data_IF_349483510410
#
_entry.id   IF_349483510410
#
_cell.length_a   1.000
_cell.length_b   1.000
_cell.length_c   1.000
_cell.angle_alpha   90.00
_cell.angle_beta   90.00
_cell.angle_gamma   90.00
#
_symmetry.space_group_name_H-M   'P 1'
#
loop_
_entity.id
_entity.type
_entity.pdbx_description
1 polymer ?
#
# COMPACT_ATOMS: atom_id res chain seq x y z
N UNK A 1 4.76 1.77 -24.46
CA UNK A 1 5.62 2.52 -24.05
C UNK A 1 7.06 2.34 -25.17
N UNK A 2 7.33 3.21 -26.05
CA UNK A 2 8.53 2.99 -26.79
C UNK A 2 10.01 3.39 -26.55
N UNK A 3 10.56 2.58 -25.56
CA UNK A 3 12.19 2.04 -24.75
C UNK A 3 13.29 2.78 -25.61
N UNK A 4 13.11 2.78 -27.27
CA UNK A 4 13.94 2.84 -27.95
C UNK A 4 14.64 3.78 -27.66
N UNK A 5 15.04 5.30 -27.32
CA UNK A 5 15.24 6.72 -27.23
C UNK A 5 15.85 6.74 -25.71
N UNK A 6 15.82 5.91 -24.86
CA UNK A 6 16.25 6.15 -23.60
C UNK A 6 17.93 5.88 -23.50
N UNK A 7 18.02 7.45 -22.72
CA UNK A 7 20.07 7.28 -22.65
C UNK A 7 20.65 6.71 -21.62
N UNK A 8 19.63 5.13 -21.25
CA UNK A 8 20.10 4.41 -20.54
C UNK A 8 19.50 2.21 -20.68
N UNK A 9 19.86 1.47 -20.12
CA UNK A 9 19.04 0.02 -20.53
C UNK A 9 18.13 0.06 -19.02
N UNK A 10 17.39 -0.81 -19.87
CA UNK A 10 16.32 -0.95 -18.72
C UNK A 10 16.29 -2.82 -19.05
N UNK A 11 16.64 -3.25 -17.91
CA UNK A 11 16.27 -4.54 -17.37
C UNK A 11 15.31 -4.62 -16.78
N UNK A 12 14.52 -5.99 -17.11
CA UNK A 12 13.27 -6.29 -16.68
C UNK A 12 13.60 -7.84 -16.07
N UNK A 13 13.35 -7.39 -14.72
CA UNK A 13 13.24 -8.85 -13.44
C UNK A 13 11.83 -9.28 -13.39
N UNK A 14 11.57 -10.30 -13.26
CA UNK A 14 10.17 -10.95 -13.30
C UNK A 14 10.01 -11.31 -12.03
N UNK A 15 8.90 -10.84 -10.77
CA UNK A 15 9.10 -11.13 -9.82
C UNK A 15 7.67 -12.45 -9.80
N UNK A 16 7.18 -12.83 -8.76
CA UNK A 16 6.18 -14.10 -7.91
C UNK A 16 5.15 -13.11 -7.16
N UNK A 17 4.01 -12.34 -7.92
CA UNK A 17 3.46 -11.72 -7.32
C UNK A 17 2.59 -12.75 -6.07
N UNK A 18 2.61 -14.05 -5.87
CA UNK A 18 1.48 -14.86 -5.33
C UNK A 18 3.09 -15.19 -4.24
N UNK A 19 3.80 -14.44 -3.84
CA UNK A 19 5.45 -15.21 -2.84
C UNK A 19 5.47 -13.55 -2.24
N UNK A 20 5.94 -13.85 -1.02
CA UNK A 20 6.67 -13.40 -0.29
C UNK A 20 8.24 -13.08 -0.65
N UNK A 21 9.08 -12.66 -1.40
CA UNK A 21 10.07 -12.57 -1.37
C UNK A 21 11.03 -11.20 -1.45
N UNK A 22 12.44 -11.40 -1.34
CA UNK A 22 13.13 -10.32 -1.79
C UNK A 22 13.30 -10.19 -2.91
N UNK A 23 12.76 -8.82 -3.28
CA UNK A 23 13.41 -8.73 -4.91
C UNK A 23 14.27 -7.67 -5.45
N UNK A 24 15.07 -6.76 -3.65
CA UNK A 24 16.02 -5.76 -3.65
C UNK A 24 16.49 -5.57 -2.68
N UNK A 25 18.01 -6.13 -2.46
CA UNK A 25 18.98 -5.47 -1.21
C UNK A 25 19.97 -5.09 -1.69
N UNK A 26 20.13 -3.88 -0.49
CA UNK A 26 21.90 -3.18 -0.14
C UNK A 26 21.90 -2.81 0.84
N UNK A 27 23.17 -1.82 1.37
CA UNK A 27 23.22 -1.81 2.95
C UNK A 27 22.09 -0.77 3.34
N UNK A 28 21.30 -0.26 2.16
CA UNK A 28 20.31 0.89 2.55
C UNK A 28 19.02 0.58 2.59
N UNK A 29 18.70 -0.48 1.77
CA UNK A 29 17.69 -0.79 1.29
C UNK A 29 17.19 -1.87 1.21
N UNK A 30 16.08 -2.83 1.88
CA UNK A 30 15.17 -4.03 1.40
C UNK A 30 14.18 -3.50 0.80
N UNK A 31 14.21 -4.66 -0.19
CA UNK A 31 12.62 -4.60 -0.98
C UNK A 31 12.49 -6.22 -1.28
N UNK A 32 10.93 -6.46 -0.27
CA UNK A 32 10.28 -7.66 -0.45
C UNK A 32 8.69 -7.24 -0.89
N UNK A 33 8.19 -8.69 -1.50
CA UNK A 33 6.58 -8.56 -2.09
C UNK A 33 5.86 -8.99 -1.28
N UNK A 34 4.84 -8.35 -1.13
CA UNK A 34 3.55 -8.00 -0.42
C UNK A 34 2.43 -8.86 -0.92
N UNK A 35 2.65 -10.11 -1.09
CA UNK A 35 1.16 -10.90 -1.61
C UNK A 35 -0.01 -10.33 -1.85
N UNK A 36 -0.91 -9.84 -2.95
CA UNK A 36 -2.48 -9.41 -2.45
C UNK A 36 -3.38 -9.80 -3.39
N UNK A 37 -4.77 -9.86 -3.26
CA UNK A 37 -5.83 -10.25 -3.53
C UNK A 37 -6.34 -9.86 -4.31
N UNK A 38 -6.29 -9.70 -5.75
CA UNK A 38 -6.86 -9.06 -6.51
C UNK A 38 -7.51 -9.94 -7.84
N UNK A 39 -8.34 -9.67 -9.05
CA UNK A 39 -8.14 -10.23 -10.32
C UNK A 39 -7.38 -10.89 -10.92
N UNK A 40 -6.03 -9.80 -11.39
CA UNK A 40 -5.05 -10.61 -11.62
C UNK A 40 -4.02 -10.55 -10.92
N UNK A 41 -2.70 -11.29 -11.38
CA UNK A 41 -1.64 -11.54 -10.20
C UNK A 41 -1.07 -10.10 -9.37
N UNK A 42 -1.26 -9.54 -8.51
CA UNK A 42 -0.63 -8.83 -7.75
C UNK A 42 -0.03 -8.50 -6.98
N UNK A 43 1.06 -7.81 -6.36
CA UNK A 43 1.30 -7.87 -5.37
C UNK A 43 1.97 -6.18 -4.78
N UNK A 44 1.74 -5.89 -3.28
CA UNK A 44 2.53 -4.97 -3.21
C UNK A 44 3.82 -4.94 -2.34
N UNK A 45 4.55 -3.95 -2.01
CA UNK A 45 6.03 -3.86 -1.69
C UNK A 45 6.15 -3.29 0.09
N UNK A 46 7.14 -3.94 0.25
CA UNK A 46 7.45 -3.74 1.59
C UNK A 46 9.12 -3.04 1.40
N UNK A 47 9.43 -1.71 1.87
CA UNK A 47 10.67 -1.32 1.91
C UNK A 47 10.73 -1.29 3.15
N UNK A 48 12.20 -1.46 3.25
CA UNK A 48 13.13 -1.75 5.13
C UNK A 48 13.86 -0.70 4.83
N UNK A 49 14.54 0.72 4.87
CA UNK A 49 15.79 1.30 5.29
C UNK A 49 16.08 0.95 6.21
N UNK A 50 17.52 0.72 6.23
CA UNK A 50 18.98 0.48 6.85
C UNK A 50 19.49 1.46 7.19
N UNK A 51 19.85 2.24 8.11
CA UNK A 51 20.76 3.14 8.78
C UNK A 51 22.34 2.60 9.36
N UNK A 52 23.43 2.87 9.09
CA UNK A 52 24.24 2.63 9.23
C UNK A 52 24.99 2.51 11.25
N UNK A 53 24.07 3.67 11.95
CA UNK A 53 24.14 3.77 13.11
C UNK A 53 23.52 3.25 13.72
N UNK A 54 22.84 2.27 13.89
CA UNK A 54 21.66 1.49 14.27
C UNK A 54 20.50 2.17 15.03
N UNK A 55 19.88 3.13 14.29
CA UNK A 55 18.74 3.69 14.30
C UNK A 55 17.62 2.81 14.07
N UNK A 56 16.42 3.46 14.58
CA UNK A 56 15.40 2.35 14.31
C UNK A 56 15.12 2.06 12.69
N UNK A 57 15.05 1.29 12.08
CA UNK A 57 14.74 1.18 10.75
C UNK A 57 13.48 1.20 10.08
N UNK A 58 13.26 2.53 9.79
CA UNK A 58 11.88 2.86 8.75
C UNK A 58 11.85 1.97 7.92
N UNK A 59 10.07 1.97 7.73
CA UNK A 59 9.14 0.85 7.08
C UNK A 59 8.25 1.66 6.14
N UNK A 60 7.93 0.92 4.93
CA UNK A 60 6.80 1.84 4.49
C UNK A 60 6.74 0.70 3.27
N UNK A 61 5.03 0.34 4.05
CA UNK A 61 4.38 -0.78 2.99
C UNK A 61 3.15 0.19 1.56
N UNK A 62 3.65 -0.41 0.65
CA UNK A 62 2.82 -0.03 -0.47
C UNK A 62 1.77 -1.15 -0.89
N UNK A 63 0.61 -1.35 -0.75
CA UNK A 63 -0.58 -2.07 -0.84
C UNK A 63 -1.75 -1.44 -2.24
N UNK A 64 -1.73 -1.57 -3.36
CA UNK A 64 -2.74 -1.48 -3.86
C UNK A 64 -3.25 -2.26 -5.11
N UNK A 65 -4.37 -2.09 -5.28
CA UNK A 65 -5.53 -3.15 -6.27
C UNK A 65 -5.37 -4.31 -4.84
N UNK A 66 -6.10 -4.64 -3.97
CA UNK A 66 -6.47 -5.60 -2.93
C UNK A 66 -7.76 -5.81 -2.35
N UNK A 67 -8.65 -6.72 -2.47
CA UNK A 67 -9.72 -6.88 -1.48
C UNK A 67 -8.96 -7.04 0.00
N UNK A 68 -9.71 -6.76 0.90
CA UNK A 68 -9.26 -6.64 1.99
C UNK A 68 -8.56 -8.31 2.28
N UNK A 69 -7.59 -8.30 3.04
CA UNK A 69 -6.65 -9.58 3.04
C UNK A 69 -6.04 -9.19 4.75
N UNK A 70 -6.15 -9.96 5.72
CA UNK A 70 -5.82 -10.21 6.91
C UNK A 70 -4.12 -10.61 7.08
N UNK A 71 -3.84 -11.54 5.61
CA UNK A 71 -2.75 -12.35 5.79
C UNK A 71 -1.70 -11.44 5.40
N UNK A 72 -1.79 -10.15 5.20
CA UNK A 72 -0.43 -9.09 5.10
C UNK A 72 -0.38 -8.80 6.21
N UNK A 73 -1.41 -8.46 7.27
CA UNK A 73 -0.69 -8.12 8.51
C UNK A 73 0.68 -8.05 9.48
N UNK A 74 0.65 -9.73 9.27
CA UNK A 74 1.71 -10.15 10.15
C UNK A 74 3.21 -9.93 9.50
N UNK A 75 3.27 -9.47 7.94
CA UNK A 75 4.32 -8.79 7.30
C UNK A 75 4.65 -7.74 7.45
N UNK A 76 3.64 -6.66 7.44
CA UNK A 76 3.79 -5.23 7.37
C UNK A 76 3.56 -4.47 8.89
N UNK A 77 3.62 -5.44 9.44
CA UNK A 77 3.31 -5.45 11.04
C UNK A 77 4.64 -4.38 11.72
N UNK A 78 4.12 -3.03 12.18
CA UNK A 78 4.85 -1.92 13.00
C UNK A 78 5.61 -1.00 11.26
N UNK A 79 5.01 -0.84 10.40
CA UNK A 79 5.33 0.45 9.57
C UNK A 79 5.16 1.52 9.92
N UNK A 80 6.21 2.32 9.85
CA UNK A 80 5.96 3.83 9.76
C UNK A 80 4.65 3.98 8.77
N UNK A 81 4.79 3.74 7.87
CA UNK A 81 3.32 3.93 6.81
C UNK A 81 3.12 2.98 5.96
N UNK A 82 1.81 3.02 6.02
CA UNK A 82 0.88 2.02 5.22
C UNK A 82 0.25 2.87 4.29
N UNK A 83 0.75 2.72 2.84
CA UNK A 83 -0.66 2.92 1.66
C UNK A 83 -1.25 1.73 1.49
N UNK A 84 -1.99 2.25 1.83
CA UNK A 84 -3.32 1.17 1.39
C UNK A 84 -4.33 1.75 0.54
N UNK A 85 -5.17 1.21 -0.55
CA UNK A 85 -6.12 0.98 -1.69
C UNK A 85 -7.25 1.84 -0.98
N UNK A 86 -8.07 2.25 -1.32
CA UNK A 86 -9.42 2.79 -0.78
C UNK A 86 -10.56 2.85 -1.84
N UNK A 87 -10.68 2.24 -3.20
CA UNK A 87 -11.37 2.35 -4.13
C UNK A 87 -13.06 2.95 -3.51
N UNK A 88 -13.30 2.27 -2.80
CA UNK A 88 -14.77 2.53 -1.77
C UNK A 88 -14.60 2.86 -0.69
N UNK A 89 -16.34 3.27 -0.22
CA UNK A 89 -16.32 3.83 0.85
C UNK A 89 -17.47 2.37 1.28
N UNK A 90 -17.79 2.50 2.33
CA UNK A 90 -18.68 1.44 3.25
C UNK A 90 -19.84 1.32 2.65
N UNK A 91 -20.49 2.30 2.32
CA UNK A 91 -21.85 2.38 1.27
C UNK A 91 -21.98 1.39 0.19
N UNK A 92 -20.56 1.36 -0.13
CA UNK A 92 -20.35 0.32 -1.52
C UNK A 92 -19.57 -1.04 -1.42
N UNK A 93 -19.32 -1.34 -0.28
CA UNK A 93 -18.67 -2.39 0.18
C UNK A 93 -19.10 -3.95 -0.47
N UNK A 94 -20.14 -4.18 -1.23
CA UNK A 94 -20.80 -5.05 -2.19
C UNK A 94 -19.88 -5.08 -3.38
N UNK A 95 -19.52 -3.65 -3.72
CA UNK A 95 -18.52 -3.55 -4.48
C UNK A 95 -16.80 -3.98 -4.97
N UNK A 96 -16.64 -3.55 -3.29
CA UNK A 96 -15.27 -4.45 -2.54
C UNK A 96 -14.87 -5.76 -2.91
N UNK A 97 -15.87 -6.64 -2.88
CA UNK A 97 -16.29 -7.78 -3.11
C UNK A 97 -16.00 -8.50 -4.15
N UNK A 98 -17.21 -7.69 -5.54
CA UNK A 98 -17.01 -7.57 -6.67
C UNK A 98 -16.40 -7.76 -7.60
N UNK A 99 -15.44 -6.61 -7.06
CA UNK A 99 -14.27 -5.90 -8.05
C UNK A 99 -12.92 -5.99 -7.31
N UNK A 100 -12.58 -7.19 -5.87
CA UNK A 100 -11.83 -7.32 -5.03
C UNK A 100 -10.87 -5.75 -5.09
N UNK A 101 -11.73 -5.26 -4.53
CA UNK A 101 -10.92 -3.65 -4.25
C UNK A 101 -11.17 -3.51 -2.42
N UNK A 102 -10.67 -2.58 -1.40
CA UNK A 102 -11.18 -2.30 -0.61
C UNK A 102 -12.14 -1.06 -0.24
N UNK A 103 -12.93 -0.78 0.51
CA UNK A 103 -12.95 -0.01 1.34
C UNK A 103 -11.87 1.18 2.37
N UNK A 104 -12.28 1.96 2.48
CA UNK A 104 -11.19 3.17 3.43
C UNK A 104 -11.58 2.57 4.65
N UNK A 105 -12.93 1.81 5.28
CA UNK A 105 -12.60 1.45 6.69
C UNK A 105 -11.96 -0.25 6.87
N UNK A 106 -11.71 -0.46 5.52
CA UNK A 106 -11.32 -1.87 5.44
C UNK A 106 -10.01 -1.37 5.29
N UNK A 107 -9.49 -0.42 4.64
CA UNK A 107 -8.27 -0.38 5.06
C UNK A 107 -7.37 0.51 6.21
N UNK A 108 -8.53 1.15 7.15
CA UNK A 108 -7.91 1.64 8.20
C UNK A 108 -7.71 -0.14 9.44
N UNK A 109 -8.97 -1.12 9.16
CA UNK A 109 -9.08 -1.73 9.84
C UNK A 109 -7.72 -2.51 9.78
N UNK A 110 -6.69 -2.70 8.20
CA UNK A 110 -5.73 -3.43 7.94
C UNK A 110 -4.44 -2.27 8.87
N UNK A 111 -4.45 -1.47 8.85
CA UNK A 111 -3.70 -0.51 9.38
C UNK A 111 -4.01 -0.69 10.79
N UNK A 112 -4.85 -0.30 11.57
CA UNK A 112 -4.74 -1.19 12.66
C UNK A 112 -4.74 -2.27 13.81
N UNK A 113 -4.77 -3.49 12.68
CA UNK A 113 -4.49 -4.55 13.09
C UNK A 113 -2.85 -4.73 12.88
N UNK A 114 -2.17 -4.26 11.98
CA UNK A 114 -0.74 -3.74 11.89
C UNK A 114 -0.05 -3.06 12.72
N UNK A 115 -0.92 -2.54 13.54
CA UNK A 115 -0.04 -1.11 14.05
C UNK A 115 0.62 0.01 13.37
N UNK A 116 0.30 -0.26 12.38
CA UNK A 116 0.78 1.06 11.46
C UNK A 116 1.38 2.52 12.32
N UNK A 117 2.18 3.12 12.26
CA UNK A 117 2.22 4.33 12.32
C UNK A 117 1.49 5.69 11.86
N UNK A 118 0.94 5.33 10.19
CA UNK A 118 0.44 6.08 9.74
C UNK A 118 0.01 5.80 8.46
N UNK A 119 -1.49 6.01 8.44
CA UNK A 119 -2.43 5.34 7.50
C UNK A 119 -2.58 6.52 5.68
N UNK A 120 -2.14 6.34 4.61
CA UNK A 120 -2.03 6.82 3.58
C UNK A 120 -3.06 6.39 2.55
N UNK A 121 -4.49 6.53 2.30
CA UNK A 121 -5.76 6.04 1.57
C UNK A 121 -5.57 6.56 0.45
N UNK A 122 -5.43 5.54 -0.85
CA UNK A 122 -5.88 6.34 -2.19
C UNK A 122 -6.15 5.18 -2.99
N UNK A 123 -6.07 5.36 -4.53
CA UNK A 123 -6.82 4.77 -5.68
C UNK A 123 -8.55 4.77 -5.14
N UNK A 124 -8.76 6.23 -5.29
CA UNK A 124 -10.11 6.01 -5.31
C UNK A 124 -11.05 5.81 -6.53
N UNK A 125 -12.03 5.25 -6.42
CA UNK A 125 -13.28 4.87 -7.48
C UNK A 125 -13.06 6.30 -8.00
N UNK A 126 -12.68 6.10 -9.52
CA UNK A 126 -13.44 7.47 -10.43
C UNK A 126 -14.68 7.83 -10.73
N UNK A 127 -15.56 7.25 -9.95
CA UNK A 127 -16.97 8.14 -9.81
C UNK A 127 -17.29 8.71 -8.83
N UNK A 128 -16.43 8.67 -8.01
CA UNK A 128 -16.07 9.54 -6.30
C UNK A 128 -15.69 11.29 -6.80
N UNK A 129 -15.70 11.62 -6.79
CA UNK A 129 -15.71 13.38 -7.03
C UNK A 129 -15.07 13.96 -5.95
N UNK A 130 -15.34 13.58 -4.60
CA UNK A 130 -15.24 14.04 -3.19
C UNK A 130 -14.18 13.08 -2.61
N UNK A 131 -13.19 12.99 -2.48
CA UNK A 131 -12.60 12.12 -2.11
C UNK A 131 -12.24 12.37 -0.24
N UNK A 132 -13.09 13.29 0.18
CA UNK A 132 -12.73 13.98 1.90
C UNK A 132 -13.91 12.98 2.04
N UNK A 133 -14.95 12.17 1.29
CA UNK A 133 -16.06 11.24 1.93
C UNK A 133 -15.25 9.81 2.74
N UNK A 134 -13.96 9.42 2.18
CA UNK A 134 -12.98 8.41 2.55
C UNK A 134 -13.14 8.70 4.01
N UNK A 135 -12.59 10.28 4.52
CA UNK A 135 -12.39 10.27 5.86
C UNK A 135 -13.55 10.62 6.72
N UNK A 136 -14.85 10.40 6.32
CA UNK A 136 -15.79 10.43 7.15
C UNK A 136 -15.71 9.17 7.84
N UNK A 137 -14.98 7.87 7.54
CA UNK A 137 -15.05 6.61 7.80
C UNK A 137 -13.90 6.10 8.42
N UNK A 138 -12.78 6.23 7.98
CA UNK A 138 -11.22 5.93 7.98
C UNK A 138 -10.53 6.40 9.24
N UNK A 139 -11.20 7.54 9.77
CA UNK A 139 -10.38 7.53 10.92
C UNK A 139 -11.07 7.24 12.06
N UNK A 140 -12.09 7.24 12.21
CA UNK A 140 -12.99 6.01 13.43
C UNK A 140 -12.23 5.13 13.32
N UNK A 141 -11.63 4.23 12.42
CA UNK A 141 -10.52 3.25 12.63
C UNK A 141 -9.65 3.07 13.10
N UNK A 142 -9.19 4.72 12.46
CA UNK A 142 -7.41 4.87 12.77
C UNK A 142 -7.49 5.63 12.57
N UNK A 143 -7.35 6.41 13.53
CA UNK A 143 -7.27 8.08 13.77
C UNK A 143 -6.43 8.54 12.75
N UNK A 144 -4.94 8.00 12.21
CA UNK A 144 -3.62 8.83 11.81
C UNK A 144 -3.97 8.02 10.49
N UNK A 145 -4.91 8.65 9.75
CA UNK A 145 -5.42 8.47 8.24
C UNK A 145 -5.04 9.75 7.36
N UNK A 146 -4.83 10.16 6.01
CA UNK A 146 -4.89 10.74 5.55
C UNK A 146 -5.05 10.11 4.06
N UNK A 147 -5.57 11.34 2.59
CA UNK A 147 -5.77 10.85 1.75
C UNK A 147 -4.17 11.47 1.11
N UNK A 148 -4.08 10.25 0.09
CA UNK A 148 -3.01 10.45 -1.32
C UNK A 148 -3.26 11.56 -2.30
N UNK A 149 -2.50 12.67 -2.12
CA UNK A 149 -2.48 14.12 -2.62
C UNK A 149 -1.53 13.93 -3.86
N UNK A 150 -1.62 14.43 -5.24
CA UNK A 150 -0.51 14.33 -6.59
C UNK A 150 -0.14 15.53 -5.78
N UNK A 151 1.33 15.42 -6.16
CA UNK A 151 2.26 16.50 -5.87
C UNK A 151 2.72 16.39 -4.44
N UNK A 152 1.99 16.28 -3.64
CA UNK A 152 2.75 15.93 -1.92
C UNK A 152 3.30 15.24 -1.75
N UNK A 153 4.55 15.79 -1.02
CA UNK A 153 5.51 14.87 -0.44
C UNK A 153 4.79 14.49 1.11
N UNK A 154 5.40 13.13 1.63
CA UNK A 154 4.58 12.72 3.28
C UNK A 154 6.05 12.04 3.39
N UNK A 155 6.82 12.73 4.67
CA UNK A 155 7.80 12.31 5.58
C UNK A 155 7.34 10.89 6.17
N UNK A 156 8.63 10.10 6.19
CA UNK A 156 8.32 8.93 7.27
C UNK A 156 9.16 8.73 8.51
#
# INVERSE_FOLDING_TARGET
>A
YHCQDLPYEVEFHAINPRKKEVIFEDRTLTIETIPLKHKVPTCGFLFTEHHRDKEPRKRYAYCSDTAYREKIVEQISGVEVLFHEATYTEKDADKCKKHTHSSAKQAAQIAKLAGAGKLIIGHFSAREDDHTVFLNEAPEVFANTVLAQECKTIEI
#
